data_IF_670411053432
#
_entry.id   IF_670411053432
#
_cell.length_a   1.000
_cell.length_b   1.000
_cell.length_c   1.000
_cell.angle_alpha   90.00
_cell.angle_beta   90.00
_cell.angle_gamma   90.00
#
_symmetry.space_group_name_H-M   'P 1'
#
loop_
_entity.id
_entity.type
_entity.pdbx_description
1 polymer ?
#
# COMPACT_ATOMS: atom_id res chain seq x y z
N UNK A 1 8.20 -16.93 8.30
CA UNK A 1 7.29 -18.23 8.41
C UNK A 1 5.73 -17.74 8.10
N UNK A 2 4.93 -16.85 7.81
CA UNK A 2 3.62 -16.60 7.61
C UNK A 2 3.55 -16.91 5.86
N UNK A 3 4.16 -15.68 5.27
CA UNK A 3 4.38 -15.78 3.75
C UNK A 3 4.57 -17.28 3.40
N UNK A 4 5.40 -17.89 3.43
CA UNK A 4 5.81 -19.04 3.41
C UNK A 4 4.67 -19.95 3.29
N UNK A 5 4.36 -20.30 4.41
CA UNK A 5 2.91 -21.35 5.07
C UNK A 5 1.66 -20.75 3.77
N UNK A 6 1.47 -19.26 3.61
CA UNK A 6 0.50 -18.95 2.51
C UNK A 6 0.70 -19.57 1.11
N UNK A 7 1.94 -19.18 0.80
CA UNK A 7 2.39 -19.46 -0.55
C UNK A 7 2.16 -20.90 -0.80
N UNK A 8 2.86 -21.92 -0.07
CA UNK A 8 2.48 -23.11 0.13
C UNK A 8 0.65 -23.51 -0.22
N UNK A 9 0.02 -22.74 0.32
CA UNK A 9 -1.41 -23.12 0.24
C UNK A 9 -2.20 -22.34 -1.40
N UNK A 10 -1.64 -21.06 -1.67
CA UNK A 10 -2.95 -20.12 -2.24
C UNK A 10 -1.32 -20.00 -3.27
N UNK A 11 -1.92 -19.73 -4.65
CA UNK A 11 -1.49 -18.80 -5.51
C UNK A 11 -1.73 -17.69 -5.55
N UNK A 12 -1.48 -17.13 -5.08
CA UNK A 12 -1.60 -15.32 -5.09
C UNK A 12 -0.49 -14.54 -4.72
N UNK A 13 -0.30 -13.05 -5.46
CA UNK A 13 0.64 -12.57 -4.81
C UNK A 13 0.48 -11.70 -3.54
N UNK A 14 1.93 -11.69 -2.19
CA UNK A 14 1.72 -11.70 -1.24
C UNK A 14 2.58 -10.45 -1.41
N UNK A 15 2.03 -9.29 -0.47
CA UNK A 15 2.82 -7.93 0.13
C UNK A 15 3.60 -8.49 1.47
N UNK A 16 4.74 -8.19 1.81
CA UNK A 16 5.30 -8.41 2.95
C UNK A 16 5.29 -7.36 3.19
N UNK A 17 4.32 -6.37 3.96
CA UNK A 17 3.69 -5.58 4.89
C UNK A 17 4.74 -5.62 6.45
N UNK A 18 6.25 -4.66 5.95
CA UNK A 18 6.94 -4.66 7.00
C UNK A 18 7.68 -3.01 7.02
N UNK A 19 8.59 -2.99 8.16
CA UNK A 19 9.53 -1.65 7.91
C UNK A 19 10.81 -1.98 7.40
N UNK A 20 10.73 -2.22 6.03
CA UNK A 20 12.27 -1.92 5.21
C UNK A 20 13.12 -0.84 5.49
N UNK A 21 14.34 -1.24 6.21
CA UNK A 21 15.14 -0.33 7.01
C UNK A 21 16.31 -0.49 6.05
N UNK A 22 16.64 -1.75 5.78
CA UNK A 22 18.01 -2.08 5.07
C UNK A 22 17.74 -2.85 3.80
N UNK A 23 18.80 -2.61 2.42
CA UNK A 23 18.61 -3.23 1.68
C UNK A 23 18.79 -4.93 1.84
N UNK A 24 19.03 -5.46 2.63
CA UNK A 24 19.59 -6.93 3.22
C UNK A 24 18.35 -7.60 3.56
N UNK A 25 16.98 -6.46 3.72
CA UNK A 25 15.81 -7.48 4.09
C UNK A 25 15.12 -7.77 2.76
N UNK A 26 15.38 -6.93 1.32
CA UNK A 26 14.80 -7.55 -0.15
C UNK A 26 15.04 -9.26 -0.41
N UNK A 27 16.47 -9.82 -0.82
CA UNK A 27 16.56 -10.84 -0.83
C UNK A 27 16.08 -11.62 0.43
N UNK A 28 15.95 -11.43 1.64
CA UNK A 28 15.29 -12.33 2.46
C UNK A 28 14.07 -12.32 2.10
N UNK A 29 13.34 -11.05 2.13
CA UNK A 29 11.61 -10.94 1.78
C UNK A 29 11.61 -11.94 0.64
N UNK A 30 12.24 -11.66 -0.94
CA UNK A 30 12.07 -12.57 -1.83
C UNK A 30 12.26 -14.27 -1.49
N UNK A 31 13.50 -14.62 -0.54
CA UNK A 31 13.41 -16.00 -0.14
C UNK A 31 12.48 -16.24 0.42
N UNK A 32 11.53 -15.74 1.14
CA UNK A 32 10.05 -16.27 1.81
C UNK A 32 8.96 -16.26 0.95
N UNK A 33 9.42 -15.83 -0.35
CA UNK A 33 8.08 -15.76 -1.12
C UNK A 33 7.11 -14.37 -1.57
N UNK A 34 7.75 -13.28 -1.33
CA UNK A 34 7.14 -12.32 -0.89
C UNK A 34 7.34 -12.21 -2.64
N UNK A 35 5.93 -11.51 -3.10
CA UNK A 35 5.76 -10.49 -4.76
C UNK A 35 5.83 -8.77 -4.32
N UNK A 36 5.72 -8.26 -3.44
CA UNK A 36 5.83 -7.09 -3.51
C UNK A 36 6.57 -6.54 -2.09
N UNK A 37 6.94 -5.72 -1.91
CA UNK A 37 7.38 -4.98 -0.50
C UNK A 37 6.95 -3.84 -0.59
N UNK A 38 7.32 -3.31 0.70
CA UNK A 38 6.37 -1.81 1.22
C UNK A 38 7.53 -0.59 1.56
N UNK A 39 7.67 0.29 0.83
CA UNK A 39 8.65 1.14 1.42
C UNK A 39 7.58 2.37 2.12
N UNK A 40 7.86 2.69 2.87
CA UNK A 40 7.22 3.64 3.99
C UNK A 40 8.07 5.13 3.82
N UNK A 41 7.52 6.14 3.18
CA UNK A 41 8.99 7.32 3.03
C UNK A 41 9.15 8.11 4.80
N UNK A 42 7.96 7.95 5.50
CA UNK A 42 7.82 8.62 6.91
C UNK A 42 9.20 7.48 7.54
N UNK A 43 9.66 6.43 7.44
CA UNK A 43 10.50 6.00 7.96
C UNK A 43 11.91 5.95 7.97
N UNK A 44 12.06 6.37 6.48
CA UNK A 44 13.59 6.75 5.71
C UNK A 44 14.22 7.66 5.89
N UNK A 45 15.44 7.65 5.89
CA UNK A 45 16.06 8.73 5.63
C UNK A 45 17.30 9.00 4.69
N UNK A 46 17.10 10.03 3.91
CA UNK A 46 18.63 10.05 2.90
C UNK A 46 18.68 9.22 1.59
N UNK A 47 19.13 8.75 1.25
CA UNK A 47 18.74 7.63 0.42
C UNK A 47 18.41 6.22 0.53
N UNK A 48 18.07 5.69 1.71
CA UNK A 48 17.87 4.53 2.06
C UNK A 48 16.69 4.00 1.02
N UNK A 49 15.17 4.61 0.90
CA UNK A 49 14.19 4.81 0.04
C UNK A 49 14.92 4.32 -1.09
N UNK A 50 15.91 4.81 -1.62
CA UNK A 50 16.34 5.08 -3.31
C UNK A 50 16.92 3.34 -3.08
N UNK A 51 17.78 3.12 -2.16
CA UNK A 51 18.95 1.96 -2.19
C UNK A 51 17.83 0.99 -1.95
N UNK A 52 16.55 0.57 -1.13
CA UNK A 52 15.62 -0.71 -0.64
C UNK A 52 14.80 -0.45 -2.41
N UNK A 53 14.34 0.80 -2.94
CA UNK A 53 13.91 0.60 -4.27
C UNK A 53 14.72 -0.03 -5.25
N UNK A 54 15.79 0.32 -5.43
CA UNK A 54 16.68 -0.36 -6.42
C UNK A 54 17.47 -1.83 -6.38
N UNK A 55 17.28 -2.13 -4.97
CA UNK A 55 17.39 -3.35 -4.53
C UNK A 55 15.96 -4.33 -5.10
N UNK A 56 14.64 -4.12 -4.31
CA UNK A 56 13.53 -4.68 -4.90
C UNK A 56 13.34 -4.90 -6.28
N UNK A 57 14.10 -4.01 -7.35
CA UNK A 57 13.84 -4.10 -9.12
C UNK A 57 14.26 -5.25 -9.41
N UNK A 58 16.15 -5.54 -8.39
CA UNK A 58 16.99 -6.15 -8.86
C UNK A 58 16.25 -7.67 -8.79
N UNK A 59 15.61 -7.57 -7.82
CA UNK A 59 14.72 -9.27 -7.15
C UNK A 59 13.82 -9.37 -8.25
N UNK A 60 12.84 -8.45 -8.79
CA UNK A 60 11.70 -8.54 -9.59
C UNK A 60 10.77 -8.44 -8.34
N UNK A 61 10.98 -7.64 -7.65
CA UNK A 61 9.54 -7.70 -6.40
C UNK A 61 8.76 -6.07 -7.27
N UNK A 62 7.31 -6.37 -6.81
CA UNK A 62 6.82 -4.86 -6.82
C UNK A 62 6.73 -4.26 -5.37
N UNK A 63 6.87 -2.71 -6.04
CA UNK A 63 7.06 -2.08 -4.68
C UNK A 63 5.95 -1.22 -4.68
N UNK A 64 5.39 -0.85 -3.48
CA UNK A 64 4.20 0.09 -2.86
C UNK A 64 5.35 0.78 -2.02
N UNK A 65 4.98 2.00 -2.63
CA UNK A 65 5.56 3.48 -1.71
C UNK A 65 4.52 4.17 -1.02
N UNK A 66 4.77 4.06 0.28
CA UNK A 66 3.49 4.15 1.64
C UNK A 66 3.82 6.01 1.65
N UNK A 67 2.79 6.94 1.54
CA UNK A 67 2.81 8.26 1.91
C UNK A 67 1.78 8.66 3.01
N UNK A 68 2.02 10.16 3.78
CA UNK A 68 1.42 10.45 4.61
C UNK A 68 0.50 11.39 4.55
N UNK A 69 1.60 12.41 3.90
CA UNK A 69 1.50 13.66 3.34
C UNK A 69 1.77 14.19 1.88
N UNK A 70 1.70 15.81 2.05
CA UNK A 70 1.90 15.61 0.63
C UNK A 70 3.21 16.28 0.06
N UNK A 71 4.65 16.45 1.09
CA UNK A 71 5.71 16.38 1.16
C UNK A 71 6.48 14.87 0.56
N UNK A 72 5.86 13.72 0.94
CA UNK A 72 6.44 12.41 0.83
C UNK A 72 5.41 12.23 -0.38
N UNK A 73 4.29 12.29 -0.67
CA UNK A 73 3.84 12.14 -2.01
C UNK A 73 4.65 13.22 -3.22
N UNK A 74 5.16 13.82 -3.10
CA UNK A 74 6.28 14.42 -3.77
C UNK A 74 7.19 13.89 -4.03
N UNK A 75 7.85 13.39 -3.17
CA UNK A 75 9.04 12.47 -2.92
C UNK A 75 8.72 10.98 -3.11
N UNK A 76 7.64 10.32 -2.87
CA UNK A 76 7.25 8.99 -4.24
C UNK A 76 7.18 9.39 -5.62
N UNK A 77 6.95 10.38 -6.37
CA UNK A 77 6.62 10.49 -7.23
C UNK A 77 7.67 10.54 -8.60
N UNK A 78 9.14 10.11 -7.86
CA UNK A 78 10.67 9.67 -8.65
C UNK A 78 10.53 8.26 -9.05
N UNK A 79 9.79 7.42 -8.10
CA UNK A 79 9.95 5.61 -8.05
C UNK A 79 8.53 5.29 -9.29
N UNK A 80 8.74 5.97 -10.48
CA UNK A 80 8.48 5.77 -11.64
C UNK A 80 7.17 4.02 -11.90
N UNK A 81 7.98 2.76 -11.41
CA UNK A 81 7.22 1.51 -11.52
C UNK A 81 6.81 0.94 -10.53
N UNK A 82 6.70 2.31 -9.07
CA UNK A 82 5.78 1.25 -7.97
C UNK A 82 4.49 1.61 -8.08
N UNK A 83 3.52 0.85 -7.35
CA UNK A 83 2.67 1.61 -6.57
C UNK A 83 2.70 2.55 -5.61
N UNK A 84 1.72 3.93 -5.77
CA UNK A 84 1.89 4.95 -4.48
C UNK A 84 0.79 4.53 -3.71
N UNK A 85 0.77 4.04 -2.21
CA UNK A 85 -0.10 4.05 -1.49
C UNK A 85 -0.23 5.04 -0.73
N UNK A 86 -1.43 5.72 -0.64
CA UNK A 86 -1.95 6.80 0.36
C UNK A 86 -2.65 6.33 1.51
N UNK A 87 -1.51 6.67 2.73
CA UNK A 87 -2.26 6.04 4.22
C UNK A 87 -3.15 7.17 4.78
N UNK A 88 -4.00 6.62 4.89
CA UNK A 88 -5.08 7.39 5.71
C UNK A 88 -4.90 7.81 7.16
N UNK A 89 -3.74 6.28 7.77
CA UNK A 89 -3.66 6.92 9.48
C UNK A 89 -2.09 7.66 9.47
N UNK A 90 -2.32 8.70 10.40
CA UNK A 90 -1.30 9.34 10.88
C UNK A 90 -0.40 8.50 11.57
N UNK A 91 1.13 7.87 11.64
CA UNK A 91 1.44 7.54 12.11
C UNK A 91 1.90 7.68 13.38
N UNK A 92 1.93 9.18 13.71
CA UNK A 92 2.10 9.82 15.23
C UNK A 92 0.78 9.64 16.48
N UNK A 93 0.04 10.24 15.46
CA UNK A 93 -1.31 10.22 16.03
C UNK A 93 -2.50 8.76 16.44
N UNK A 94 -1.88 8.10 15.12
CA UNK A 94 -2.99 6.68 15.36
C UNK A 94 -3.95 7.67 14.35
N UNK A 95 -4.86 8.68 14.53
CA UNK A 95 -5.82 9.12 13.63
C UNK A 95 -5.84 8.45 12.14
N UNK A 96 -7.39 8.05 11.44
CA UNK A 96 -7.49 7.73 10.48
C UNK A 96 -8.49 8.81 9.74
N UNK A 97 -8.53 9.37 8.79
CA UNK A 97 -9.37 10.06 7.98
C UNK A 97 -9.20 10.03 6.31
N UNK A 98 -10.19 9.22 5.32
CA UNK A 98 -9.99 9.18 4.00
C UNK A 98 -9.96 10.77 3.41
N UNK A 99 -10.50 11.45 4.04
CA UNK A 99 -10.04 12.74 3.48
C UNK A 99 -8.57 12.81 2.64
N UNK A 100 -7.58 12.22 3.66
CA UNK A 100 -6.07 12.08 3.33
C UNK A 100 -5.92 11.50 2.21
N UNK A 101 -6.77 10.62 1.57
CA UNK A 101 -6.58 10.26 0.19
C UNK A 101 -6.65 11.29 -0.84
N UNK A 102 -8.04 11.54 -0.62
CA UNK A 102 -8.48 13.07 -1.09
C UNK A 102 -7.62 14.12 -1.67
N UNK A 103 -6.86 14.70 -0.51
CA UNK A 103 -6.00 15.65 -0.28
C UNK A 103 -4.78 15.61 -1.02
N UNK A 104 -4.27 14.35 -1.10
CA UNK A 104 -3.00 13.32 -1.57
C UNK A 104 -3.16 13.42 -3.02
N UNK A 105 -4.03 12.90 -3.71
CA UNK A 105 -4.48 12.54 -4.96
C UNK A 105 -4.11 13.96 -5.70
N UNK A 106 -4.57 14.94 -5.56
CA UNK A 106 -3.94 16.33 -6.52
C UNK A 106 -2.29 16.00 -6.66
N UNK A 107 -1.79 15.38 -5.98
CA UNK A 107 -0.33 15.50 -6.21
C UNK A 107 0.39 14.40 -7.12
N UNK A 108 -0.39 13.36 -7.01
CA UNK A 108 -0.28 11.74 -7.06
C UNK A 108 -0.87 11.58 -8.53
N UNK A 109 -1.61 12.06 -8.61
CA UNK A 109 -2.60 12.04 -9.95
C UNK A 109 -1.92 12.14 -11.39
N UNK A 110 -0.70 12.58 -11.66
CA UNK A 110 0.10 12.48 -12.71
C UNK A 110 0.97 11.00 -12.91
N UNK A 111 0.88 10.43 -11.34
CA UNK A 111 1.72 9.25 -11.59
C UNK A 111 1.14 8.13 -12.54
N UNK A 112 1.85 7.47 -13.34
CA UNK A 112 1.86 6.42 -13.89
C UNK A 112 1.43 4.87 -13.64
N UNK A 113 2.05 4.62 -12.40
CA UNK A 113 1.34 3.58 -11.43
C UNK A 113 0.42 3.55 -11.24
N UNK A 114 0.04 2.02 -10.21
CA UNK A 114 -1.38 2.36 -9.94
C UNK A 114 -1.18 3.10 -8.46
N UNK A 115 -2.04 3.61 -8.03
CA UNK A 115 -2.68 4.46 -6.98
C UNK A 115 -3.07 3.19 -5.94
N UNK A 116 -3.30 3.44 -4.67
CA UNK A 116 -3.85 2.97 -3.42
C UNK A 116 -4.14 3.57 -2.73
N UNK A 117 -5.47 3.24 -1.78
CA UNK A 117 -5.65 3.78 -0.94
C UNK A 117 -5.90 2.89 0.32
N UNK A 118 -4.92 3.30 1.32
CA UNK A 118 -4.39 2.51 2.68
C UNK A 118 -5.14 3.19 4.16
N UNK A 119 -5.79 1.93 4.99
CA UNK A 119 -6.43 2.49 6.06
C UNK A 119 -7.77 3.44 5.95
N UNK A 120 -8.48 2.75 7.42
CA UNK A 120 -10.05 3.89 7.61
C UNK A 120 -11.00 3.57 6.60
N UNK A 121 -10.83 2.27 5.52
CA UNK A 121 -11.96 1.75 4.85
C UNK A 121 -12.97 0.92 5.71
N UNK A 122 -13.95 1.83 6.33
CA UNK A 122 -14.75 0.40 6.89
C UNK A 122 -15.73 -0.31 6.30
N UNK A 123 -16.00 0.39 5.08
CA UNK A 123 -17.65 -0.32 4.19
C UNK A 123 -17.43 -0.03 2.83
N UNK A 124 -18.32 -0.22 2.05
CA UNK A 124 -18.38 0.36 0.72
C UNK A 124 -18.58 1.86 0.83
N UNK A 125 -19.52 2.45 1.31
CA UNK A 125 -19.09 3.84 1.28
C UNK A 125 -18.00 4.72 1.47
N UNK A 126 -17.39 4.41 2.30
CA UNK A 126 -15.95 4.97 2.29
C UNK A 126 -14.70 4.78 1.15
N UNK A 127 -15.35 3.57 0.36
CA UNK A 127 -14.41 2.95 -0.72
C UNK A 127 -15.37 4.02 -2.09
N UNK A 128 -16.41 3.88 -1.62
CA UNK A 128 -17.09 4.81 -2.69
C UNK A 128 -16.67 5.79 -3.11
N UNK A 129 -16.93 6.92 -1.85
CA UNK A 129 -16.34 7.94 -1.82
C UNK A 129 -15.09 8.18 -2.22
N UNK A 130 -14.23 7.63 -1.76
CA UNK A 130 -12.82 7.72 -2.75
C UNK A 130 -12.75 7.60 -3.72
N UNK A 131 -13.07 6.42 -4.44
CA UNK A 131 -13.43 6.42 -6.28
C UNK A 131 -14.18 7.42 -6.35
N UNK A 132 -15.45 7.86 -6.13
CA UNK A 132 -16.47 9.15 -7.08
C UNK A 132 -15.14 10.17 -6.75
N UNK A 133 -14.10 10.47 -5.53
CA UNK A 133 -13.53 11.63 -6.07
C UNK A 133 -12.16 11.60 -6.48
N UNK A 134 -11.94 10.69 -6.65
CA UNK A 134 -9.94 10.05 -7.15
C UNK A 134 -9.95 9.23 -8.34
N UNK A 135 -11.15 8.69 -8.44
CA UNK A 135 -11.00 7.30 -9.27
C UNK A 135 -9.80 6.00 -9.06
N UNK A 136 -9.58 6.34 -8.21
CA UNK A 136 -8.62 5.29 -6.80
C UNK A 136 -9.62 4.14 -6.98
N UNK A 137 -9.18 2.85 -7.00
CA UNK A 137 -10.23 1.94 -6.63
C UNK A 137 -9.31 0.16 -6.28
N UNK A 138 -7.82 0.24 -6.05
CA UNK A 138 -7.31 -0.46 -5.75
C UNK A 138 -7.69 0.14 -3.43
N UNK A 139 -7.70 -0.76 -2.59
CA UNK A 139 -7.52 -0.57 -1.79
C UNK A 139 -6.90 -1.60 -0.52
N UNK A 140 -6.13 -0.95 0.45
CA UNK A 140 -5.09 -2.28 1.55
C UNK A 140 -6.13 -2.06 2.71
N UNK A 141 -6.75 -3.46 2.71
CA UNK A 141 -7.65 -3.06 4.11
C UNK A 141 -7.48 -4.00 4.92
N UNK A 142 -6.88 -4.15 6.48
CA UNK A 142 -6.42 -5.79 7.52
C UNK A 142 -8.21 -4.91 8.39
N UNK A 143 -7.54 -4.32 8.82
CA UNK A 143 -8.48 -3.96 10.76
C UNK A 143 -10.40 -3.77 9.98
N UNK A 144 -10.78 -3.43 8.86
CA UNK A 144 -12.07 -4.13 9.50
C UNK A 144 -13.07 -5.08 8.33
N UNK A 145 -11.97 -5.78 7.83
CA UNK A 145 -11.75 -6.89 7.57
C UNK A 145 -11.46 -7.64 8.84
N UNK A 146 -10.98 -7.40 9.63
CA UNK A 146 -10.45 -8.54 10.61
C UNK A 146 -12.00 -7.94 12.20
N UNK A 147 -12.24 -7.11 11.91
CA UNK A 147 -13.21 -6.82 13.08
C UNK A 147 -14.51 -6.98 11.98
N UNK A 148 -14.58 -7.92 11.13
CA UNK A 148 -16.48 -7.83 10.38
C UNK A 148 -16.46 -9.57 10.66
N UNK A 149 -17.75 -9.45 11.36
CA UNK A 149 -18.43 -10.73 11.59
C UNK A 149 -18.30 -11.80 10.21
N UNK A 150 -18.55 -10.95 9.02
CA UNK A 150 -18.64 -11.40 7.52
C UNK A 150 -17.57 -11.33 6.69
N UNK A 151 -15.80 -11.35 6.73
CA UNK A 151 -15.24 -10.13 5.61
C UNK A 151 -15.12 -11.15 4.37
N UNK A 152 -16.05 -11.97 4.05
CA UNK A 152 -15.96 -12.55 2.40
C UNK A 152 -17.41 -11.51 2.05
N UNK A 153 -18.17 -11.46 2.37
CA UNK A 153 -19.47 -10.54 2.46
C UNK A 153 -19.24 -9.19 2.14
N UNK A 154 -18.01 -8.52 3.07
CA UNK A 154 -17.36 -7.32 3.15
C UNK A 154 -16.30 -6.93 1.91
N UNK A 155 -15.48 -8.38 1.68
CA UNK A 155 -14.94 -7.86 0.31
C UNK A 155 -15.66 -8.39 -1.20
N UNK A 156 -17.01 -8.99 -0.97
CA UNK A 156 -17.73 -9.00 -1.98
C UNK A 156 -18.37 -7.56 -2.14
N UNK A 157 -18.50 -6.56 -1.44
CA UNK A 157 -19.54 -5.30 -1.69
C UNK A 157 -18.17 -4.68 -2.10
N UNK A 158 -17.35 -4.60 -1.29
CA UNK A 158 -15.94 -3.97 -1.92
C UNK A 158 -15.71 -3.99 -3.44
N UNK A 159 -15.79 -4.74 -4.05
CA UNK A 159 -15.23 -5.49 -5.23
C UNK A 159 -16.25 -4.69 -6.02
N UNK A 160 -17.57 -4.85 -5.72
CA UNK A 160 -18.33 -4.19 -6.70
C UNK A 160 -18.47 -2.62 -7.20
N UNK A 161 -17.74 -2.26 -6.05
CA UNK A 161 -17.53 -0.78 -6.33
C UNK A 161 -17.01 -0.02 -7.95
N UNK A 162 -16.60 -1.48 -8.09
CA UNK A 162 -15.65 -0.75 -9.81
C UNK A 162 -16.26 -1.78 -11.05
N UNK A 163 -17.38 -2.10 -10.91
CA UNK A 163 -18.36 -2.39 -11.75
C UNK A 163 -19.35 -1.01 -12.04
#
# INVERSE_FOLDING_TARGET
EHIQDIKKKFKIPILAKDFFIDPYQIPLAKSFGSDCILIIIAALNGSQADEIYSEALKYNLSVIVEVHDLKEAETALKYDQALIGINNRNLKTLDVSISNTISIFEVVKAHKGPLLSESGIKDEKDAKLIYEKTGIKNFLIGESLLKSDNPGELIKKLIKINQ
#
